data_IF_941126899394
#
_entry.id   IF_941126899394
#
_cell.length_a   1.000
_cell.length_b   1.000
_cell.length_c   1.000
_cell.angle_alpha   90.00
_cell.angle_beta   90.00
_cell.angle_gamma   90.00
#
_symmetry.space_group_name_H-M   'P 1'
#
loop_
_entity.id
_entity.type
_entity.pdbx_description
1 polymer ?
#
# COMPACT_ATOMS: atom_id res chain seq x y z
N UNK A 1 0.65 -10.15 10.37
CA UNK A 1 1.21 -9.27 11.77
C UNK A 1 0.53 -8.52 11.84
N UNK A 2 -0.04 -8.49 12.96
CA UNK A 2 -1.04 -7.04 13.21
C UNK A 2 -0.30 -6.09 13.73
N UNK A 3 -0.89 -5.04 13.45
CA UNK A 3 -0.41 -3.09 13.38
C UNK A 3 -0.30 -2.98 14.92
N UNK A 4 0.41 -2.23 15.73
CA UNK A 4 -0.05 -2.26 17.53
C UNK A 4 -1.12 -1.10 17.30
N UNK A 5 -1.85 -0.46 16.39
CA UNK A 5 -2.38 0.61 16.24
C UNK A 5 -4.02 -0.24 16.29
N UNK A 6 -4.65 0.96 16.91
CA UNK A 6 -6.41 0.52 17.46
C UNK A 6 -6.65 1.69 16.96
N UNK A 7 -8.43 1.58 16.95
CA UNK A 7 -9.03 2.55 17.16
C UNK A 7 -9.48 3.63 18.00
N UNK A 8 -8.78 4.00 19.25
CA UNK A 8 -8.48 4.22 19.89
C UNK A 8 -7.08 5.54 19.92
N UNK A 9 -6.12 4.57 19.67
CA UNK A 9 -4.57 4.89 19.33
C UNK A 9 -4.24 4.50 17.53
N UNK A 10 -4.98 5.35 16.61
CA UNK A 10 -4.67 5.09 15.34
C UNK A 10 -2.60 5.58 15.25
N UNK A 11 -2.95 4.66 13.83
CA UNK A 11 -1.26 5.14 13.00
C UNK A 11 -1.28 6.82 13.02
N UNK A 12 0.14 7.28 13.44
CA UNK A 12 0.53 8.47 13.84
C UNK A 12 0.36 9.01 12.32
N UNK A 13 0.42 10.39 11.35
CA UNK A 13 0.72 10.77 10.03
C UNK A 13 1.97 10.88 9.55
N UNK A 14 2.80 11.52 10.81
CA UNK A 14 4.30 11.94 10.92
C UNK A 14 4.94 9.93 11.13
N UNK A 15 5.21 9.77 10.34
CA UNK A 15 6.10 8.36 11.04
C UNK A 15 7.03 8.32 11.96
N UNK A 16 6.80 7.13 12.66
CA UNK A 16 7.87 6.89 13.36
C UNK A 16 9.47 7.08 13.04
N UNK A 17 10.41 7.75 13.60
CA UNK A 17 11.65 7.66 13.15
C UNK A 17 12.08 6.22 12.94
N UNK A 18 11.93 4.97 13.34
CA UNK A 18 12.21 3.76 13.22
C UNK A 18 12.04 2.81 11.59
N UNK A 19 10.75 3.99 11.29
CA UNK A 19 10.09 3.22 10.20
C UNK A 19 11.18 3.85 8.75
N UNK A 20 11.65 2.70 8.13
CA UNK A 20 12.57 2.40 6.82
C UNK A 20 11.75 3.47 5.30
N UNK A 21 10.19 3.04 5.66
CA UNK A 21 10.04 3.99 4.29
C UNK A 21 9.07 5.52 4.64
N UNK A 22 9.55 6.20 5.01
CA UNK A 22 8.57 7.62 5.78
C UNK A 22 7.06 8.05 4.46
N UNK A 23 7.67 7.36 3.51
CA UNK A 23 6.83 7.96 2.39
C UNK A 23 5.65 7.05 2.83
N UNK A 24 5.40 5.78 2.67
CA UNK A 24 4.84 4.85 2.12
C UNK A 24 3.99 4.83 4.06
N UNK A 25 4.80 4.98 4.68
CA UNK A 25 4.03 5.09 5.78
C UNK A 25 2.81 6.08 5.91
N UNK A 26 2.62 7.08 5.40
CA UNK A 26 1.41 8.26 5.25
C UNK A 26 0.97 7.85 4.40
N UNK A 27 1.04 7.22 3.36
CA UNK A 27 -0.21 6.49 2.49
C UNK A 27 -0.91 5.32 3.40
N UNK A 28 -0.07 3.84 3.55
CA UNK A 28 -0.86 3.35 4.79
C UNK A 28 -1.40 3.73 5.55
N UNK A 29 -0.96 4.96 6.51
CA UNK A 29 -1.91 5.41 7.72
C UNK A 29 -2.92 6.40 7.16
N UNK A 30 -2.69 6.65 6.71
CA UNK A 30 -4.65 7.71 5.55
C UNK A 30 -5.39 6.34 5.24
N UNK A 31 -4.83 5.55 4.34
CA UNK A 31 -5.70 4.58 3.83
C UNK A 31 -6.59 3.19 5.38
N UNK A 32 -5.44 2.90 6.45
CA UNK A 32 -5.65 2.60 7.56
C UNK A 32 -7.05 3.19 8.06
N UNK A 33 -7.02 4.29 8.16
CA UNK A 33 -8.18 5.43 9.13
C UNK A 33 -9.19 5.81 7.92
N UNK A 34 -8.88 5.87 6.87
CA UNK A 34 -9.73 6.16 5.97
C UNK A 34 -10.97 4.17 6.03
N UNK A 35 -10.69 3.33 6.18
CA UNK A 35 -11.53 2.09 6.17
C UNK A 35 -11.80 1.45 7.77
N UNK A 36 -11.41 2.68 8.59
CA UNK A 36 -12.46 2.74 10.19
C UNK A 36 -13.51 2.67 10.07
N UNK A 37 -14.36 1.96 11.33
CA UNK A 37 -16.24 2.53 11.39
C UNK A 37 -16.18 3.78 11.60
N UNK A 38 -17.14 4.24 10.93
CA UNK A 38 -17.79 5.84 11.30
C UNK A 38 -18.43 6.17 12.76
N UNK A 39 -17.85 7.25 13.56
CA UNK A 39 -18.05 7.21 15.06
C UNK A 39 -19.28 6.71 15.56
N UNK A 40 -19.91 7.04 15.13
CA UNK A 40 -21.06 6.56 15.73
C UNK A 40 -21.48 4.80 15.29
N UNK A 41 -20.85 4.39 14.72
CA UNK A 41 -20.62 2.55 14.51
C UNK A 41 -19.82 2.26 15.54
N UNK A 42 -18.93 2.82 16.55
CA UNK A 42 -17.82 2.81 17.64
C UNK A 42 -18.64 1.99 18.65
N UNK A 43 -18.78 0.73 18.63
CA UNK A 43 -19.19 0.07 19.93
C UNK A 43 -20.38 -0.64 19.17
N UNK A 44 -20.67 -0.38 18.21
CA UNK A 44 -22.02 -0.73 17.30
C UNK A 44 -21.70 -2.98 17.38
N UNK A 45 -22.94 -3.77 18.04
CA UNK A 45 -22.28 -5.14 17.41
C UNK A 45 -22.12 -5.78 16.38
N UNK A 46 -22.06 -4.98 14.85
CA UNK A 46 -22.08 -5.21 13.72
C UNK A 46 -21.39 -3.75 13.16
N UNK A 47 -20.38 -3.28 12.99
CA UNK A 47 -19.95 -1.83 12.79
C UNK A 47 -19.72 -1.98 10.94
N UNK A 48 -20.04 -1.32 10.47
CA UNK A 48 -19.56 -1.50 9.34
C UNK A 48 -18.33 -0.06 8.77
N UNK A 49 -17.80 -0.39 7.63
CA UNK A 49 -16.35 0.21 7.39
C UNK A 49 -17.18 1.73 6.82
N UNK A 50 -16.70 2.37 6.86
CA UNK A 50 -17.25 3.90 6.57
C UNK A 50 -17.09 4.09 4.89
N UNK A 51 -16.20 3.40 4.78
CA UNK A 51 -15.34 3.69 3.26
C UNK A 51 -16.55 2.47 2.30
N UNK A 52 -16.35 1.65 3.11
CA UNK A 52 -16.83 0.33 1.58
C UNK A 52 -18.08 -0.05 1.90
N UNK A 53 -18.52 0.17 3.28
CA UNK A 53 -20.04 0.01 3.78
C UNK A 53 -19.98 -1.58 3.89
N UNK A 54 -18.83 -2.27 3.68
CA UNK A 54 -18.63 -3.91 4.23
C UNK A 54 -18.81 -3.82 6.09
N UNK A 55 -19.13 -5.06 5.94
CA UNK A 55 -18.95 -5.87 7.45
C UNK A 55 -17.02 -5.21 7.97
N UNK A 56 -16.98 -4.78 8.88
CA UNK A 56 -15.55 -4.35 9.53
C UNK A 56 -15.23 -5.73 10.34
N UNK A 57 -14.04 -5.85 10.74
CA UNK A 57 -12.98 -5.41 9.65
C UNK A 57 -13.13 -5.81 8.35
N UNK A 58 -13.12 -4.71 7.29
CA UNK A 58 -13.45 -5.40 5.91
C UNK A 58 -11.62 -5.61 5.18
N UNK A 59 -11.80 -6.44 4.22
CA UNK A 59 -10.29 -6.89 3.31
C UNK A 59 -9.49 -5.81 3.09
N UNK A 60 -9.86 -4.49 2.76
CA UNK A 60 -8.47 -3.46 2.96
C UNK A 60 -8.08 -2.90 3.93
N UNK A 61 -8.47 -2.90 4.95
CA UNK A 61 -8.56 -2.28 6.62
C UNK A 61 -7.46 -3.52 6.96
N UNK A 62 -7.85 -4.73 6.96
CA UNK A 62 -6.84 -5.77 7.37
C UNK A 62 -5.54 -5.64 6.62
N UNK A 63 -5.46 -5.89 5.36
CA UNK A 63 -4.51 -5.44 4.48
C UNK A 63 -3.24 -4.18 5.01
N UNK A 64 -3.73 -3.04 5.33
CA UNK A 64 -3.56 -2.33 5.37
C UNK A 64 -2.56 -2.08 7.15
N UNK A 65 -3.36 -2.66 8.10
CA UNK A 65 -3.21 -3.15 9.49
C UNK A 65 -1.78 -3.99 9.36
N UNK A 66 -1.69 -4.96 8.68
CA UNK A 66 -0.68 -6.39 7.80
C UNK A 66 0.59 -5.07 7.58
N UNK A 67 0.07 -4.46 6.59
CA UNK A 67 1.60 -3.68 6.24
C UNK A 67 2.33 -2.52 7.15
N UNK A 68 1.07 -1.96 7.96
CA UNK A 68 1.52 -1.16 9.34
C UNK A 68 2.26 -1.77 10.38
N UNK A 69 1.70 -2.99 10.47
CA UNK A 69 2.51 -4.26 11.60
C UNK A 69 3.93 -4.42 10.56
N UNK A 70 4.24 -4.71 9.50
CA UNK A 70 5.32 -5.16 9.03
C UNK A 70 6.24 -3.33 9.13
N UNK A 71 5.68 -2.64 9.14
CA UNK A 71 6.65 -1.77 8.86
C UNK A 71 7.07 -1.30 10.28
N UNK A 72 6.61 -1.17 11.74
CA UNK A 72 7.36 -1.20 12.69
C UNK A 72 8.28 -2.60 13.06
N UNK A 73 7.72 -3.63 13.01
CA UNK A 73 8.44 -4.71 12.64
C UNK A 73 10.22 -4.53 11.97
N UNK A 74 10.13 -4.18 11.06
CA UNK A 74 11.45 -4.29 10.09
C UNK A 74 12.13 -3.23 10.60
N UNK A 75 11.53 -2.35 11.76
CA UNK A 75 12.50 -1.38 12.29
C UNK A 75 12.70 -2.40 13.66
N UNK A 76 12.74 -3.13 14.41
CA UNK A 76 12.86 -3.74 15.76
C UNK A 76 14.01 -5.19 15.48
N UNK A 77 13.87 -5.15 13.89
CA UNK A 77 14.81 -6.26 13.80
C UNK A 77 16.10 -5.84 14.13
N UNK A 78 17.11 -6.13 14.40
CA UNK A 78 18.49 -6.00 14.26
C UNK A 78 19.25 -6.25 13.20
N UNK A 79 19.63 -4.99 12.59
CA UNK A 79 20.57 -5.09 11.30
C UNK A 79 21.39 -6.16 10.47
N UNK A 80 20.85 -7.12 10.83
CA UNK A 80 21.39 -8.74 10.47
C UNK A 80 20.74 -9.41 9.05
N UNK A 81 20.07 -8.65 8.16
CA UNK A 81 19.60 -9.17 6.97
C UNK A 81 19.86 -7.94 6.13
N UNK A 82 21.61 -8.21 5.29
CA UNK A 82 22.05 -8.21 3.96
C UNK A 82 20.88 -7.67 3.09
N UNK A 83 20.57 -7.10 2.11
CA UNK A 83 19.77 -7.45 0.96
C UNK A 83 19.54 -6.92 0.44
N UNK A 84 20.39 -5.52 -0.31
CA UNK A 84 20.00 -5.13 -1.23
C UNK A 84 18.90 -5.75 -2.42
N UNK A 85 17.93 -6.24 -2.87
CA UNK A 85 17.27 -6.22 -3.95
C UNK A 85 17.61 -5.04 -4.61
N UNK A 86 18.52 -5.13 -5.55
CA UNK A 86 18.82 -4.53 -6.17
C UNK A 86 18.29 -5.13 -7.88
N UNK A 87 16.95 -4.41 -7.76
CA UNK A 87 16.15 -4.94 -9.84
C UNK A 87 17.20 -4.78 -10.35
N UNK A 88 18.35 -5.96 -10.70
CA UNK A 88 18.80 -6.49 -11.91
C UNK A 88 17.50 -6.08 -13.43
N UNK A 89 17.70 -5.01 -13.84
CA UNK A 89 17.14 -4.96 -15.05
C UNK A 89 17.63 -5.89 -16.13
N UNK A 90 16.80 -6.12 -16.95
CA UNK A 90 17.88 -7.41 -17.76
C UNK A 90 18.65 -6.45 -18.52
N UNK A 91 20.17 -6.90 -18.81
CA UNK A 91 20.86 -5.78 -19.67
C UNK A 91 20.54 -6.08 -20.76
N UNK A 92 20.27 -5.52 -21.91
CA UNK A 92 20.37 -5.70 -23.34
C UNK A 92 21.26 -6.46 -23.99
N UNK A 93 21.12 -7.28 -24.61
CA UNK A 93 22.10 -7.97 -25.18
C UNK A 93 22.01 -7.50 -26.56
N UNK A 94 23.08 -6.91 -26.79
CA UNK A 94 23.67 -6.04 -28.44
C UNK A 94 23.63 -6.68 -29.51
N UNK A 95 22.74 -7.58 -30.21
CA UNK A 95 22.56 -7.91 -31.66
C UNK A 95 21.96 -8.10 -32.55
N UNK A 96 22.24 -6.39 -32.79
CA UNK A 96 22.16 -5.87 -34.40
C UNK A 96 21.07 -6.27 -35.47
N UNK A 97 20.32 -5.17 -35.65
CA UNK A 97 19.14 -5.14 -36.98
C UNK A 97 17.57 -5.54 -36.44
N UNK A 98 17.31 -4.71 -37.07
CA UNK A 98 16.94 -3.44 -38.06
C UNK A 98 16.11 -2.26 -37.49
N UNK A 99 17.02 -1.14 -37.82
CA UNK A 99 16.25 0.16 -38.48
C UNK A 99 15.08 0.73 -37.92
N UNK A 100 15.21 1.62 -37.29
CA UNK A 100 13.94 2.77 -36.49
C UNK A 100 13.06 3.35 -37.95
N UNK A 101 12.03 4.21 -37.53
CA UNK A 101 11.09 4.66 -36.65
C UNK A 101 10.70 5.24 -35.83
N UNK A 102 9.80 6.01 -35.57
CA UNK A 102 9.01 7.34 -35.30
C UNK A 102 7.25 7.19 -35.51
N UNK A 103 6.65 7.32 -33.83
CA UNK A 103 5.42 8.84 -33.58
C UNK A 103 4.53 8.52 -34.63
N UNK A 104 3.67 8.36 -33.70
CA UNK A 104 2.15 9.38 -33.23
C UNK A 104 0.90 9.06 -33.19
N UNK A 105 0.01 9.19 -32.55
CA UNK A 105 -1.00 10.27 -32.98
C UNK A 105 -2.46 8.42 -32.89
N UNK A 106 -3.15 9.06 -31.48
CA UNK A 106 -4.51 8.58 -31.52
C UNK A 106 -5.49 8.11 -32.89
N UNK A 107 -6.47 7.67 -32.82
CA UNK A 107 -7.50 8.01 -32.36
C UNK A 107 -8.73 6.56 -32.78
N UNK A 108 -10.12 6.62 -32.21
CA UNK A 108 -11.10 5.92 -32.37
C UNK A 108 -11.65 4.87 -32.95
N UNK A 109 -12.29 4.22 -32.42
CA UNK A 109 -13.43 3.78 -33.29
C UNK A 109 -13.60 1.91 -33.09
N UNK A 110 -14.93 1.87 -32.11
CA UNK A 110 -15.38 0.33 -32.33
C UNK A 110 -16.54 1.25 -33.35
N UNK A 111 -17.15 0.53 -34.44
CA UNK A 111 -18.34 -0.88 -33.69
C UNK A 111 -18.31 -1.98 -34.65
N UNK A 112 -19.43 -2.72 -34.10
CA UNK A 112 -19.95 -4.16 -35.07
C UNK A 112 -20.67 -3.61 -36.32
N UNK A 113 -20.10 -4.78 -36.74
CA UNK A 113 -21.79 -5.76 -37.27
C UNK A 113 -21.38 -7.11 -38.07
#
# INVERSE_FOLDING_TARGET
>A
MRSPYTLDNPPPDEPPSEVLVPSLWRVQARWWKRHTPALDQQGAKHPVCGHCGQSWPCHSWACWDGQLGQAVHQSDAPATAKGAAQVEAPAADDGAGVNAPSRSLALTGTPEH
#
